data_IF_244101412690
#
_entry.id   IF_244101412690
#
_cell.length_a   1.000
_cell.length_b   1.000
_cell.length_c   1.000
_cell.angle_alpha   90.00
_cell.angle_beta   90.00
_cell.angle_gamma   90.00
#
_symmetry.space_group_name_H-M   'P 1'
#
loop_
_entity.id
_entity.type
_entity.pdbx_description
1 polymer ?
#
# COMPACT_ATOMS: atom_id res chain seq x y z
N UNK A 1 -8.99 -19.66 1.19
CA UNK A 1 -8.13 -18.59 0.93
C UNK A 1 -7.57 -17.72 -0.33
N UNK A 2 -8.18 -18.87 -1.26
CA UNK A 2 -8.71 -17.64 -2.74
C UNK A 2 -9.40 -16.47 -2.53
N UNK A 3 -10.11 -16.32 -1.80
CA UNK A 3 -11.04 -15.51 -1.71
C UNK A 3 -9.97 -13.89 -0.57
N UNK A 4 -9.22 -14.48 0.81
CA UNK A 4 -8.62 -14.28 1.30
C UNK A 4 -7.62 -13.12 0.46
N UNK A 5 -6.57 -14.30 -0.70
CA UNK A 5 -5.88 -13.49 -1.57
C UNK A 5 -6.22 -12.68 -2.79
N UNK A 6 -7.51 -12.95 -3.23
CA UNK A 6 -7.88 -11.84 -4.09
C UNK A 6 -8.75 -10.84 -3.18
N UNK A 7 -8.86 -10.54 -2.14
CA UNK A 7 -9.06 -9.48 -1.48
C UNK A 7 -7.77 -8.82 -1.15
N UNK A 8 -6.95 -9.12 -0.74
CA UNK A 8 -5.35 -8.97 -0.04
C UNK A 8 -4.64 -8.18 -1.76
N UNK A 9 -4.83 -9.12 -2.85
CA UNK A 9 -3.97 -8.39 -3.86
C UNK A 9 -5.05 -7.35 -4.49
N UNK A 10 -6.48 -7.07 -4.50
CA UNK A 10 -6.96 -5.88 -4.74
C UNK A 10 -6.61 -5.00 -4.23
N UNK A 11 -6.46 -4.84 -2.89
CA UNK A 11 -5.83 -4.27 -1.67
C UNK A 11 -4.81 -3.50 -1.94
N UNK A 12 -3.69 -4.45 -2.23
CA UNK A 12 -2.30 -4.23 -2.83
C UNK A 12 -2.55 -3.02 -3.93
N UNK A 13 -2.95 -3.62 -5.19
CA UNK A 13 -3.46 -2.43 -6.32
C UNK A 13 -3.57 -1.23 -5.66
N UNK A 14 -5.09 -1.40 -5.17
CA UNK A 14 -5.60 0.06 -4.51
C UNK A 14 -4.84 0.96 -3.98
N UNK A 15 -4.07 0.07 -3.03
CA UNK A 15 -2.60 1.12 -2.08
C UNK A 15 -1.56 1.63 -3.08
N UNK A 16 -1.46 0.40 -4.57
CA UNK A 16 -0.10 1.07 -5.33
C UNK A 16 -1.14 2.31 -5.59
N UNK A 17 -2.22 2.45 -5.90
CA UNK A 17 -2.92 3.79 -7.09
C UNK A 17 -2.86 4.50 -6.12
N UNK A 18 -3.21 4.63 -4.67
CA UNK A 18 -3.18 5.44 -3.68
C UNK A 18 -1.58 6.00 -3.60
N UNK A 19 -0.22 5.26 -3.67
CA UNK A 19 0.76 5.85 -3.35
C UNK A 19 1.05 6.27 -4.68
N UNK A 20 0.89 5.57 -5.83
CA UNK A 20 1.34 6.50 -7.05
C UNK A 20 1.00 8.10 -7.48
N UNK A 21 -0.31 8.30 -6.79
CA UNK A 21 -1.34 9.47 -7.05
C UNK A 21 -0.14 10.46 -5.71
N UNK A 22 -0.59 9.91 -4.87
CA UNK A 22 -0.36 10.55 -3.37
C UNK A 22 0.78 11.22 -2.94
N UNK A 23 2.00 10.20 -3.17
CA UNK A 23 3.54 10.48 -3.04
C UNK A 23 4.12 11.72 -3.92
N UNK A 24 3.58 11.66 -4.78
CA UNK A 24 3.94 13.31 -5.41
C UNK A 24 3.08 14.26 -5.22
N UNK A 25 2.09 14.36 -5.10
CA UNK A 25 1.05 15.12 -4.44
C UNK A 25 1.63 16.06 -3.41
N UNK A 26 1.77 14.99 -2.41
CA UNK A 26 1.97 15.21 -0.85
C UNK A 26 3.85 15.85 -1.00
N UNK A 27 4.64 15.14 -1.96
CA UNK A 27 6.03 16.01 -1.79
C UNK A 27 5.70 17.43 -2.24
N UNK A 28 5.08 17.74 -3.34
CA UNK A 28 4.78 19.08 -3.79
C UNK A 28 3.65 20.08 -3.46
N UNK A 29 2.98 19.81 -2.42
CA UNK A 29 2.17 20.67 -1.54
C UNK A 29 2.60 21.13 -0.23
N UNK A 30 2.45 22.43 -0.49
CA UNK A 30 3.42 23.37 0.69
C UNK A 30 2.87 23.33 2.15
N UNK A 31 2.17 22.03 2.25
CA UNK A 31 1.40 21.89 3.61
C UNK A 31 2.08 21.13 4.56
N UNK A 32 1.74 20.35 6.00
CA UNK A 32 2.60 20.44 6.57
C UNK A 32 3.51 18.65 6.27
N UNK A 33 5.01 19.21 6.38
CA UNK A 33 5.89 18.48 5.62
C UNK A 33 6.02 17.40 6.82
N UNK A 34 5.56 17.59 7.73
CA UNK A 34 6.08 16.64 8.96
C UNK A 34 4.62 15.60 9.00
N UNK A 35 3.34 15.91 9.10
CA UNK A 35 2.45 14.74 8.67
C UNK A 35 2.66 14.72 7.23
N UNK A 36 2.98 14.52 6.26
CA UNK A 36 2.86 14.30 5.06
C UNK A 36 3.87 13.18 4.86
N UNK A 37 4.98 13.48 5.35
CA UNK A 37 6.18 12.49 5.67
C UNK A 37 5.57 11.13 6.19
N UNK A 38 5.13 11.60 7.93
CA UNK A 38 4.52 10.48 8.25
C UNK A 38 2.97 9.55 7.59
N UNK A 39 2.22 10.22 6.80
CA UNK A 39 1.45 9.32 5.78
C UNK A 39 1.97 8.91 4.91
N UNK A 40 2.95 9.13 4.24
CA UNK A 40 4.15 8.36 3.19
C UNK A 40 4.35 6.89 3.75
N UNK A 41 5.31 7.70 5.27
CA UNK A 41 5.87 6.70 5.93
C UNK A 41 4.87 5.49 5.92
N UNK A 42 3.83 5.46 6.61
CA UNK A 42 2.64 5.00 6.90
C UNK A 42 2.12 3.95 5.66
N UNK A 43 1.74 4.62 4.80
CA UNK A 43 1.39 4.08 3.75
C UNK A 43 2.15 3.10 2.44
N UNK A 44 3.30 3.33 3.18
CA UNK A 44 4.74 2.69 2.33
C UNK A 44 4.51 1.23 3.43
N UNK A 45 4.71 1.14 5.08
CA UNK A 45 5.00 0.11 5.88
C UNK A 45 3.37 -0.61 5.18
N UNK A 46 2.40 0.01 5.05
CA UNK A 46 0.97 -1.02 4.81
C UNK A 46 1.19 -1.35 3.53
N UNK A 47 1.50 -0.78 2.64
CA UNK A 47 1.77 -1.43 1.01
C UNK A 47 2.96 -2.72 1.03
N UNK A 48 4.15 -2.41 2.09
CA UNK A 48 5.00 -3.50 2.03
C UNK A 48 4.43 -4.57 3.18
N UNK A 49 3.79 -4.72 3.89
CA UNK A 49 2.95 -5.62 4.44
C UNK A 49 1.84 -6.52 3.41
N UNK A 50 1.45 -5.71 2.68
CA UNK A 50 0.02 -6.29 1.64
C UNK A 50 0.80 -7.14 0.87
N UNK A 51 2.05 -6.78 0.35
CA UNK A 51 2.84 -7.81 -0.60
C UNK A 51 3.39 -8.62 -0.05
N UNK A 52 3.76 -8.68 1.96
CA UNK A 52 4.86 -9.63 2.26
C UNK A 52 3.36 -10.71 2.98
N UNK A 53 2.33 -9.93 2.46
CA UNK A 53 0.91 -11.16 2.89
C UNK A 53 0.83 -11.70 2.04
N UNK A 54 0.47 -11.20 0.56
CA UNK A 54 -0.07 -11.61 -0.82
C UNK A 54 0.71 -12.72 -1.02
N UNK A 55 2.32 -12.57 -0.61
CA UNK A 55 3.40 -13.60 -0.66
C UNK A 55 3.17 -14.70 -0.13
N UNK A 56 2.78 -14.72 0.96
CA UNK A 56 2.54 -15.42 2.02
C UNK A 56 1.24 -16.21 1.50
N UNK A 57 0.14 -15.94 1.08
CA UNK A 57 -1.07 -16.46 0.31
C UNK A 57 -1.13 -17.51 -0.64
N UNK A 58 0.01 -16.80 -1.36
CA UNK A 58 0.20 -17.78 -2.89
C UNK A 58 0.54 -19.26 -2.46
N UNK A 59 1.36 -18.97 -1.36
CA UNK A 59 1.26 -20.75 -1.18
C UNK A 59 0.14 -21.81 -0.77
N UNK A 60 -0.77 -21.13 -0.36
CA UNK A 60 -2.55 -21.31 0.08
C UNK A 60 -3.42 -21.88 -1.25
N UNK A 61 -2.86 -21.08 -2.10
CA UNK A 61 -3.74 -20.80 -3.69
C UNK A 61 -3.51 -21.31 -4.82
N UNK A 62 -1.67 -21.67 -4.81
CA UNK A 62 -1.17 -21.60 -6.41
C UNK A 62 -0.21 -23.25 -5.50
#
# INVERSE_FOLDING_TARGET
MVILFQLALLLLVVMSFVLIVGVPVLYATNGDRVQSNRLILLGGLAWTALVILVGVLNYFVV
#
